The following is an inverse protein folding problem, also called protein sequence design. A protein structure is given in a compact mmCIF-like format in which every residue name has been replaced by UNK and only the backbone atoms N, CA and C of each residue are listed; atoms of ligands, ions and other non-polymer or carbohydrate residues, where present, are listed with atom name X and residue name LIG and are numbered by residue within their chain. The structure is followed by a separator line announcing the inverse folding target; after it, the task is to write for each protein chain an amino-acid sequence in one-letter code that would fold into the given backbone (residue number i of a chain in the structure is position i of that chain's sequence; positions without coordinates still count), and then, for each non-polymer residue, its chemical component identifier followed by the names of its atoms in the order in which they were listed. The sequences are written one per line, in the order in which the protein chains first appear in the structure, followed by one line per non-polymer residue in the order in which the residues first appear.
data_IF_143351625501
#
_entry.id   IF_143351625501
#
_cell.length_a   1.000
_cell.length_b   1.000
_cell.length_c   1.000
_cell.angle_alpha   90.00
_cell.angle_beta   90.00
_cell.angle_gamma   90.00
#
_symmetry.space_group_name_H-M   'P 1'
#
loop_
_entity.id
_entity.type
_entity.pdbx_description
1 polymer ?
#
# COMPACT_ATOMS: atom_id res chain seq x y z
N UNK A 1 8.46 3.60 3.20
CA UNK A 1 7.86 2.81 2.23
C UNK A 1 7.23 3.15 0.70
N UNK A 2 7.24 2.52 -0.13
CA UNK A 2 6.47 3.17 -1.56
C UNK A 2 6.38 1.62 -2.17
N UNK A 3 5.35 2.58 -3.34
CA UNK A 3 5.05 1.60 -4.14
C UNK A 3 4.35 1.74 -5.38
N UNK A 4 3.64 1.31 -5.83
CA UNK A 4 2.80 1.47 -7.00
C UNK A 4 1.49 0.66 -7.04
N UNK A 5 0.34 1.12 -7.10
CA UNK A 5 -0.78 0.90 -7.69
C UNK A 5 -0.95 0.28 -9.26
N UNK A 6 -1.56 -1.00 -9.33
CA UNK A 6 -1.72 -1.57 -11.03
C UNK A 6 -3.13 -1.94 -10.91
N UNK A 7 -3.64 -1.81 -12.10
CA UNK A 7 -4.69 -3.16 -12.34
C UNK A 7 -4.53 -3.98 -13.02
N UNK A 8 -5.99 -5.06 -13.12
CA UNK A 8 -5.46 -6.60 -13.74
C UNK A 8 -4.61 -6.29 -14.66
N UNK A 9 -4.47 -5.35 -15.30
CA UNK A 9 -4.17 -5.23 -16.49
C UNK A 9 -2.92 -4.85 -16.77
N UNK A 10 -2.38 -4.75 -15.41
CA UNK A 10 -0.88 -3.95 -15.04
C UNK A 10 -0.33 -2.76 -15.38
N UNK A 11 -1.64 -1.61 -15.01
CA UNK A 11 -1.72 -0.17 -15.63
C UNK A 11 -1.60 0.31 -14.70
N UNK A 12 -1.18 1.03 -14.58
CA UNK A 12 -0.88 2.15 -13.20
C UNK A 12 -2.56 2.50 -12.97
N UNK A 13 -2.98 2.99 -12.05
CA UNK A 13 -4.49 3.38 -11.61
C UNK A 13 -3.60 4.62 -10.61
N UNK A 14 -4.19 5.70 -11.10
CA UNK A 14 -4.50 7.30 -10.34
C UNK A 14 -5.68 7.04 -9.75
N UNK A 15 -5.20 7.69 -8.55
CA UNK A 15 -6.27 8.08 -7.59
C UNK A 15 -7.20 6.93 -6.73
N UNK A 16 -6.32 6.24 -6.92
CA UNK A 16 -6.88 4.54 -5.60
C UNK A 16 -6.45 5.32 -4.45
N UNK A 17 -7.27 4.56 -3.76
CA UNK A 17 -6.49 4.62 -2.11
C UNK A 17 -5.77 3.64 -1.78
N UNK A 18 -4.99 3.71 -0.63
CA UNK A 18 -4.01 2.77 -0.08
C UNK A 18 -3.96 3.08 1.14
N UNK A 19 -4.53 1.84 1.59
CA UNK A 19 -4.67 2.29 3.28
C UNK A 19 -3.91 1.48 3.99
N UNK A 20 -3.07 1.96 4.48
CA UNK A 20 -2.14 1.54 5.46
C UNK A 20 -2.67 0.88 7.08
N UNK A 21 -2.72 -0.45 7.73
CA UNK A 21 -2.89 -0.64 9.14
C UNK A 21 -1.83 -0.40 9.60
N UNK A 22 -1.47 -0.34 11.13
CA UNK A 22 -0.78 -0.94 11.82
C UNK A 22 -1.31 -1.38 12.73
N UNK A 23 -0.90 -3.02 12.70
CA UNK A 23 -1.60 -3.96 13.13
C UNK A 23 -1.38 -3.99 15.17
N UNK A 24 -0.65 -3.28 15.29
CA UNK A 24 -0.08 -3.16 17.19
C UNK A 24 -1.20 -1.98 17.51
N UNK A 25 -0.97 -1.03 16.85
CA UNK A 25 -2.34 0.48 17.53
C UNK A 25 -3.72 -0.23 16.58
N UNK A 26 -3.84 -0.78 15.87
CA UNK A 26 -5.15 -0.47 14.65
C UNK A 26 -4.73 0.60 14.10
N UNK A 27 -4.43 1.51 14.30
CA UNK A 27 -4.50 2.79 13.15
C UNK A 27 -4.66 2.30 12.04
N UNK A 28 -5.20 3.23 10.96
CA UNK A 28 -5.26 3.05 9.66
C UNK A 28 -5.04 4.88 9.29
N UNK A 29 -4.19 4.89 8.01
CA UNK A 29 -4.02 6.00 7.39
C UNK A 29 -3.90 5.24 5.85
N UNK A 30 -4.52 6.69 5.16
CA UNK A 30 -4.72 6.29 3.31
C UNK A 30 -4.06 7.57 2.81
N UNK A 31 -3.84 7.20 1.60
CA UNK A 31 -3.08 7.71 0.77
C UNK A 31 -3.35 7.42 -0.64
N UNK A 32 -3.51 8.69 -1.11
CA UNK A 32 -3.96 8.82 -2.73
C UNK A 32 -2.93 8.22 -3.97
N UNK A 33 -3.18 7.70 -4.58
CA UNK A 33 -2.40 7.52 -5.49
C UNK A 33 -1.97 8.68 -6.42
N UNK A 34 -0.55 9.05 -6.95
CA UNK A 34 -0.52 10.13 -7.96
C UNK A 34 -0.96 9.45 -9.39
N UNK A 35 -0.79 10.51 -10.29
CA UNK A 35 -1.21 10.54 -11.99
C UNK A 35 -0.45 8.71 -12.02
N UNK A 36 0.82 8.33 -11.89
CA UNK A 36 1.64 7.22 -12.66
C UNK A 36 1.07 6.10 -11.58
N UNK A 37 0.25 6.17 -10.65
CA UNK A 37 -0.36 4.79 -9.82
C UNK A 37 0.66 4.74 -7.88
N UNK A 38 1.74 5.52 -8.08
CA UNK A 38 2.49 5.89 -7.17
C UNK A 38 2.06 5.87 -5.78
N UNK A 39 2.10 5.82 -4.76
CA UNK A 39 2.19 5.70 -3.28
C UNK A 39 3.66 5.92 -2.26
N UNK A 40 3.71 6.44 -1.14
CA UNK A 40 4.42 6.37 -0.09
C UNK A 40 4.00 6.54 1.17
N UNK A 41 4.80 6.34 1.80
CA UNK A 41 4.18 6.67 3.22
C UNK A 41 5.69 6.48 4.54
N UNK A 42 5.88 7.75 5.36
CA UNK A 42 6.69 8.05 5.46
C UNK A 42 6.51 7.88 7.54
N UNK A 43 7.71 7.64 7.77
CA UNK A 43 7.62 7.47 9.52
C UNK A 43 7.16 6.62 10.23
N UNK A 44 7.38 5.36 9.48
CA UNK A 44 6.79 3.99 9.81
C UNK A 44 7.73 3.38 10.78
N UNK A 45 7.35 2.40 11.79
CA UNK A 45 8.58 2.07 12.86
C UNK A 45 8.49 0.52 11.81
N UNK A 46 10.13 0.42 12.60
CA UNK A 46 10.95 -0.97 12.17
C UNK A 46 10.39 -2.03 13.50
N UNK A 47 10.02 -1.85 14.04
CA UNK A 47 9.69 -2.89 15.00
C UNK A 47 7.87 -3.15 14.81
N UNK A 48 6.94 -2.67 14.23
CA UNK A 48 5.55 -3.00 13.67
C UNK A 48 5.09 -3.27 12.57
N UNK A 49 4.32 -4.43 12.22
CA UNK A 49 3.76 -5.03 11.18
C UNK A 49 2.96 -4.23 10.78
N UNK A 50 2.93 -4.26 9.61
CA UNK A 50 1.64 -2.97 8.47
C UNK A 50 0.86 -4.24 7.88
N UNK A 51 0.29 -3.54 7.38
CA UNK A 51 -0.89 -4.71 6.42
C UNK A 51 -1.45 -3.03 5.51
N UNK A 52 -1.32 -3.53 4.05
CA UNK A 52 -1.59 -2.77 3.22
C UNK A 52 -2.77 -3.23 2.27
N UNK A 53 -3.76 -2.22 1.70
CA UNK A 53 -4.62 -2.73 0.73
C UNK A 53 -4.82 -1.52 -0.27
N UNK A 54 -5.36 -1.60 -1.47
CA UNK A 54 -5.48 -0.79 -2.45
C UNK A 54 -6.99 -0.67 -2.89
N UNK A 55 -7.65 0.20 -3.31
CA UNK A 55 -9.35 0.09 -3.93
C UNK A 55 -9.35 1.16 -4.60
N UNK A 56 -9.96 0.88 -5.49
CA UNK A 56 -10.38 2.06 -6.18
C UNK A 56 -11.23 2.01 -7.22
N UNK A 57 -12.55 2.11 -7.48
CA UNK A 57 -13.78 2.29 -7.84
C UNK A 57 -14.43 1.20 -7.61
N UNK A 58 -14.65 0.99 -6.37
CA UNK A 58 -15.62 -0.39 -5.77
C UNK A 58 -14.28 -1.84 -6.09
N UNK A 59 -12.93 -1.61 -6.66
CA UNK A 59 -12.21 -2.96 -7.03
C UNK A 59 -10.93 -2.66 -5.69
N UNK A 60 -10.79 -3.59 -5.07
CA UNK A 60 -9.86 -3.92 -4.39
C UNK A 60 -8.65 -4.96 -4.17
N UNK A 61 -7.99 -4.42 -3.96
CA UNK A 61 -6.58 -5.43 -4.28
C UNK A 61 -7.05 -6.22 -2.81
N UNK A 62 -5.52 -7.68 -3.08
CA UNK A 62 -5.53 -8.42 -1.73
C UNK A 62 -4.96 -7.54 -0.46
N UNK A 63 -4.98 -7.91 0.73
CA UNK A 63 -4.12 -7.45 1.56
C UNK A 63 -2.47 -7.93 1.38
N UNK A 64 -1.67 -7.13 1.91
CA UNK A 64 -0.31 -7.23 1.85
C UNK A 64 -0.06 -6.73 3.01
N UNK A 65 1.48 -7.36 3.43
CA UNK A 65 1.67 -7.22 4.66
C UNK A 65 3.66 -7.45 4.96
N UNK A 66 3.49 -6.26 5.33
CA UNK A 66 5.30 -5.71 5.68
C UNK A 66 5.48 -6.21 6.99
N UNK A 67 6.31 -6.91 7.23
CA UNK A 67 6.92 -7.35 8.31
C UNK A 67 7.79 -7.17 8.96
N UNK A 68 7.98 -6.94 9.99
CA UNK A 68 9.11 -6.58 10.83
C UNK A 68 10.70 -6.87 10.38
N UNK A 69 10.81 -7.98 9.87
CA UNK A 69 11.86 -8.52 9.43
C UNK A 69 12.45 -8.01 7.68
N UNK A 70 11.21 -7.28 6.99
CA UNK A 70 11.15 -7.13 5.99
C UNK A 70 11.48 -5.55 6.55
N UNK A 71 11.98 -4.90 7.43
CA UNK A 71 11.80 -3.40 7.63
C UNK A 71 13.64 -2.48 7.40
N UNK A 72 13.43 -2.84 6.06
CA UNK A 72 14.89 -2.38 5.20
C UNK A 72 14.31 -0.69 5.43
N UNK A 73 15.99 0.09 4.96
CA UNK A 73 15.24 1.82 5.29
C UNK A 73 14.11 2.15 3.61
N UNK A 74 14.26 1.32 2.52
CA UNK A 74 13.14 1.35 1.61
C UNK A 74 12.55 0.08 1.44
N UNK A 75 11.46 0.25 1.89
CA UNK A 75 10.56 -1.65 1.28
C UNK A 75 9.52 -0.77 0.08
N UNK A 76 9.83 -1.86 -1.17
CA UNK A 76 8.66 -1.46 -2.37
C UNK A 76 8.05 -2.84 -1.93
N UNK A 77 6.36 -1.96 -1.76
CA UNK A 77 4.92 -3.14 -2.05
C UNK A 77 4.24 -2.48 -3.39
N UNK A 78 4.17 -3.38 -4.29
CA UNK A 78 3.39 -2.87 -5.24
C UNK A 78 1.60 -3.60 -5.13
N UNK A 79 0.91 -3.14 -5.21
CA UNK A 79 -0.64 -3.52 -5.02
C UNK A 79 -1.27 -3.72 -6.36
N UNK A 80 -1.79 -5.08 -6.83
CA UNK A 80 -2.64 -5.26 -7.89
C UNK A 80 -4.09 -5.41 -7.50
N UNK A 81 -4.86 -4.62 -8.20
CA UNK A 81 -6.57 -4.47 -8.26
C UNK A 81 -7.00 -5.73 -8.67
N UNK A 82 -8.35 -6.10 -8.64
CA UNK A 82 -8.54 -7.78 -8.97
C UNK A 82 -9.56 -7.16 -10.58
N UNK A 83 -9.44 -6.27 -10.45
CA UNK A 83 -10.13 -5.82 -11.87
C UNK A 83 -8.92 -5.04 -12.66
#
# INVERSE_FOLDING_TARGET
MEGVVTSAASQPVAKAVVQLKNTKTLQIRSFITSDDGSYHFVGLGTDVEYQLKAFHDGVNSSWKTLSVFNSKKTAIINLKLKK
#
